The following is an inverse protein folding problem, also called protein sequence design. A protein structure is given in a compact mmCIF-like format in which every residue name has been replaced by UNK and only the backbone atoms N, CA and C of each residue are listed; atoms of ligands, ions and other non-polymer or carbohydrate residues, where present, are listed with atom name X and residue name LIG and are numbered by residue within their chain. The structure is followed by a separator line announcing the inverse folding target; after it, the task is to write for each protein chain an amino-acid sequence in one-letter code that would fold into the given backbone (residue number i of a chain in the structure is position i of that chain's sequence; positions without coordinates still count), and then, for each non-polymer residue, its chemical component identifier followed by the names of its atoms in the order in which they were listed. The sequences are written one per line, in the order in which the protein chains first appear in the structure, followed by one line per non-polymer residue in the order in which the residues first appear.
data_IF_794307466898
#
_entry.id   IF_794307466898
#
_cell.length_a   1.000
_cell.length_b   1.000
_cell.length_c   1.000
_cell.angle_alpha   90.00
_cell.angle_beta   90.00
_cell.angle_gamma   90.00
#
_symmetry.space_group_name_H-M   'P 1'
#
loop_
_entity.id
_entity.type
_entity.pdbx_description
1 polymer ?
#
# COMPACT_ATOMS: atom_id res chain seq x y z
N UNK A 1 -4.36 -22.42 -0.01
CA UNK A 1 -4.63 -20.92 0.11
C UNK A 1 -6.32 -21.22 0.97
N UNK A 2 -5.78 -20.13 1.92
CA UNK A 2 -7.31 -19.68 2.60
C UNK A 2 -7.37 -18.18 2.60
N UNK A 3 -8.68 -17.65 2.58
CA UNK A 3 -8.74 -16.16 3.25
C UNK A 3 -9.06 -16.08 4.80
N UNK A 4 -7.99 -15.15 5.45
CA UNK A 4 -8.46 -14.82 6.70
C UNK A 4 -8.52 -13.40 7.16
N UNK A 5 -8.80 -13.55 8.34
CA UNK A 5 -9.06 -12.00 8.52
C UNK A 5 -7.56 -11.65 9.26
N UNK A 6 -7.39 -10.15 9.31
CA UNK A 6 -5.96 -9.42 10.23
C UNK A 6 -5.50 -8.53 9.02
N UNK A 7 -5.89 -8.59 8.03
CA UNK A 7 -5.35 -7.07 6.68
C UNK A 7 -3.90 -7.64 6.82
N UNK A 8 -2.92 -6.13 7.05
CA UNK A 8 -1.85 -6.31 7.20
C UNK A 8 -1.25 -6.59 8.46
N UNK A 9 -1.76 -7.05 9.39
CA UNK A 9 -1.21 -7.61 11.00
C UNK A 9 -1.64 -9.30 10.88
N UNK A 10 -2.02 -9.94 9.85
CA UNK A 10 -2.09 -11.00 9.74
C UNK A 10 -1.22 -11.92 9.36
N UNK A 11 0.25 -10.97 8.88
CA UNK A 11 1.31 -11.47 8.59
C UNK A 11 2.20 -11.53 10.25
N UNK A 12 3.23 -12.44 10.37
CA UNK A 12 4.02 -12.35 11.49
C UNK A 12 4.90 -11.09 11.76
N UNK A 13 4.47 -10.36 12.90
CA UNK A 13 5.55 -9.68 13.27
C UNK A 13 5.34 -8.35 12.73
N UNK A 14 4.02 -8.20 11.99
CA UNK A 14 3.57 -6.63 11.38
C UNK A 14 1.95 -6.19 12.73
N UNK A 15 2.38 -5.28 12.83
CA UNK A 15 1.18 -4.15 13.53
C UNK A 15 1.10 -2.95 12.77
N UNK A 16 -0.06 -2.37 13.51
CA UNK A 16 -0.42 -1.48 12.77
C UNK A 16 -1.09 -0.56 13.77
N UNK A 17 -1.48 0.65 13.53
CA UNK A 17 -2.26 1.80 14.04
C UNK A 17 -2.77 3.07 13.33
N UNK A 18 -3.91 3.61 13.67
CA UNK A 18 -4.52 4.55 12.92
C UNK A 18 -5.04 5.83 14.20
N UNK A 19 -4.70 7.01 13.80
CA UNK A 19 -5.36 8.07 14.94
C UNK A 19 -6.01 9.04 13.78
N UNK A 20 -6.71 9.93 14.72
CA UNK A 20 -7.22 11.64 14.23
C UNK A 20 -5.85 12.38 14.31
N UNK A 21 -4.74 12.50 13.91
CA UNK A 21 -4.18 13.82 14.32
C UNK A 21 -4.32 15.31 13.80
N UNK A 22 -5.63 15.64 13.29
CA UNK A 22 -5.93 16.98 13.07
C UNK A 22 -5.25 17.51 11.54
N UNK A 23 -5.08 16.85 10.40
CA UNK A 23 -4.77 17.16 8.94
C UNK A 23 -6.21 17.12 8.09
N UNK A 24 -7.41 16.22 9.08
CA UNK A 24 -8.76 16.56 8.36
C UNK A 24 -9.50 17.16 9.78
N UNK A 25 -10.19 18.21 8.87
CA UNK A 25 -11.03 19.19 10.06
C UNK A 25 -12.37 18.45 10.44
N UNK A 26 -12.31 16.81 9.86
CA UNK A 26 -13.58 16.20 10.22
C UNK A 26 -12.81 15.37 11.66
N UNK A 27 -13.45 15.35 12.58
CA UNK A 27 -12.96 15.06 14.19
C UNK A 27 -12.56 13.58 14.28
N UNK A 28 -14.04 13.21 13.50
CA UNK A 28 -14.57 11.39 13.81
C UNK A 28 -13.95 10.66 12.86
N UNK A 29 -13.15 11.19 11.89
CA UNK A 29 -12.32 10.35 11.16
C UNK A 29 -10.76 10.29 11.38
N UNK A 30 -10.33 8.94 11.17
CA UNK A 30 -8.59 8.94 11.40
C UNK A 30 -7.63 9.70 10.16
N UNK A 31 -6.72 9.95 10.41
CA UNK A 31 -6.31 10.95 9.31
C UNK A 31 -4.52 10.69 8.67
N UNK A 32 -4.19 9.72 9.93
CA UNK A 32 -2.45 9.14 10.40
C UNK A 32 -2.63 7.89 10.22
N UNK A 33 -2.13 7.13 9.51
CA UNK A 33 -1.95 5.62 9.62
C UNK A 33 -0.51 5.15 9.66
N UNK A 34 0.23 4.34 10.56
CA UNK A 34 1.32 3.53 10.69
C UNK A 34 1.17 1.88 10.32
N UNK A 35 2.06 1.22 9.67
CA UNK A 35 2.32 0.16 9.85
C UNK A 35 3.63 -0.43 10.25
N UNK A 36 4.02 -1.01 10.62
CA UNK A 36 5.04 -1.75 11.51
C UNK A 36 5.86 -2.97 11.56
N UNK A 37 7.16 -3.66 11.12
CA UNK A 37 7.69 -4.39 11.45
C UNK A 37 8.97 -4.60 12.18
N UNK A 38 8.87 -5.57 13.12
CA UNK A 38 9.10 -6.06 14.23
C UNK A 38 10.81 -6.14 13.99
N UNK A 39 10.87 -6.54 12.34
CA UNK A 39 12.39 -7.22 12.04
C UNK A 39 12.51 -6.13 10.80
N UNK A 40 13.35 -5.66 10.22
CA UNK A 40 14.02 -4.95 8.66
C UNK A 40 13.31 -5.93 7.73
N UNK A 41 12.60 -5.66 6.93
CA UNK A 41 11.78 -6.22 5.79
C UNK A 41 12.27 -5.85 4.32
N UNK A 42 12.31 -6.74 3.48
CA UNK A 42 12.49 -6.66 1.92
C UNK A 42 10.98 -5.85 1.65
N UNK A 43 11.87 -4.91 0.80
CA UNK A 43 10.80 -4.37 0.31
C UNK A 43 10.50 -3.90 -1.44
N UNK A 44 9.18 -3.79 -1.75
CA UNK A 44 9.34 -3.13 -3.32
C UNK A 44 7.98 -2.64 -3.08
N UNK A 45 8.27 -1.50 -4.00
CA UNK A 45 6.99 -0.74 -4.66
C UNK A 45 6.92 -0.35 -5.95
N UNK A 46 5.67 0.32 -6.62
CA UNK A 46 5.38 0.56 -7.01
C UNK A 46 4.81 2.40 -7.49
N UNK A 47 4.63 2.58 -8.64
CA UNK A 47 4.38 4.30 -8.27
C UNK A 47 3.70 4.99 -9.69
N UNK A 48 2.68 5.76 -9.41
CA UNK A 48 2.30 6.59 -10.28
C UNK A 48 3.16 6.97 -11.42
N UNK A 49 2.41 7.07 -12.58
CA UNK A 49 3.25 7.28 -13.78
C UNK A 49 2.73 8.89 -14.48
N UNK A 50 2.11 9.75 -13.55
CA UNK A 50 2.20 11.24 -13.70
C UNK A 50 3.44 11.61 -13.67
N UNK A 51 3.92 12.68 -14.39
CA UNK A 51 4.42 13.74 -14.46
C UNK A 51 5.08 14.47 -13.30
N UNK A 52 3.61 14.67 -12.95
CA UNK A 52 2.97 16.00 -11.54
C UNK A 52 3.51 14.55 -10.32
N UNK A 53 4.30 14.00 -9.70
CA UNK A 53 4.38 13.19 -8.61
C UNK A 53 4.49 13.96 -7.26
N UNK A 54 3.62 13.44 -6.21
CA UNK A 54 3.87 13.94 -5.05
C UNK A 54 4.90 13.37 -4.51
N UNK A 55 5.45 14.63 -3.48
CA UNK A 55 6.63 15.04 -2.53
C UNK A 55 7.14 13.34 -2.23
N UNK A 56 5.74 12.99 -1.29
CA UNK A 56 6.33 11.30 -0.75
C UNK A 56 6.89 10.30 -1.34
N UNK A 57 6.57 10.37 -2.65
CA UNK A 57 6.99 9.20 -3.36
C UNK A 57 7.85 9.39 -4.26
N UNK A 58 8.53 10.63 -3.86
CA UNK A 58 10.74 10.79 -4.23
C UNK A 58 10.67 10.85 -2.97
N UNK A 59 10.67 10.69 -1.47
CA UNK A 59 11.13 10.48 -0.41
C UNK A 59 11.20 9.14 -0.48
N UNK A 60 10.01 8.58 -0.18
CA UNK A 60 9.88 6.74 -0.80
C UNK A 60 11.02 6.14 -1.71
N UNK A 61 11.06 6.73 -3.08
CA UNK A 61 11.83 6.03 -4.02
C UNK A 61 13.39 6.13 -3.53
N UNK A 62 13.47 6.98 -2.67
CA UNK A 62 15.21 7.88 -2.52
C UNK A 62 15.42 6.51 -1.17
N UNK A 63 14.44 6.21 -0.19
CA UNK A 63 14.61 5.24 0.44
C UNK A 63 14.40 3.81 0.53
N UNK A 64 13.64 3.44 -0.64
CA UNK A 64 13.99 2.22 -1.14
C UNK A 64 14.84 1.55 -1.82
N UNK A 65 16.49 2.50 -2.35
CA UNK A 65 17.18 2.39 -3.05
C UNK A 65 17.67 0.70 -2.96
N UNK A 66 17.44 0.55 -1.27
CA UNK A 66 18.31 -0.54 -0.87
C UNK A 66 17.26 -1.77 -0.72
N UNK A 67 15.84 -1.83 -1.41
CA UNK A 67 14.88 -2.60 -1.16
C UNK A 67 14.77 -2.84 0.16
N UNK A 68 15.27 -2.03 1.21
CA UNK A 68 14.62 -1.77 2.88
C UNK A 68 13.39 -1.34 3.40
N UNK A 69 13.03 -1.88 4.11
CA UNK A 69 12.05 -0.87 4.69
C UNK A 69 11.41 -1.91 6.21
N UNK A 70 10.89 -0.83 7.44
CA UNK A 70 10.83 -1.76 8.68
C UNK A 70 9.27 -0.86 9.10
N UNK A 71 9.09 0.34 8.34
CA UNK A 71 7.43 0.94 8.17
C UNK A 71 7.28 1.66 7.32
N UNK A 72 5.84 2.05 7.33
CA UNK A 72 4.99 2.52 6.09
C UNK A 72 4.04 4.00 6.97
N UNK A 73 4.46 4.84 6.89
CA UNK A 73 3.17 5.87 7.49
C UNK A 73 2.86 6.69 6.23
N UNK A 74 1.64 6.88 6.46
CA UNK A 74 0.34 7.58 5.88
C UNK A 74 -0.47 8.59 6.72
N UNK A 75 -0.23 9.68 5.85
CA UNK A 75 -1.18 10.62 5.71
C UNK A 75 -2.48 10.90 4.95
N UNK A 76 -3.90 10.86 5.65
CA UNK A 76 -5.15 11.34 4.34
C UNK A 76 -5.54 12.60 4.82
N UNK A 77 -5.53 13.37 3.66
CA UNK A 77 -6.47 14.79 3.55
C UNK A 77 -5.85 15.79 3.24
N UNK A 78 -4.78 15.77 2.85
CA UNK A 78 -3.34 16.22 2.15
C UNK A 78 -2.46 15.73 1.53
N UNK A 79 -2.82 15.26 -0.06
CA UNK A 79 -1.52 14.73 -0.54
C UNK A 79 -0.45 15.14 -0.53
N UNK A 80 0.02 16.02 -0.43
CA UNK A 80 1.29 16.74 0.12
C UNK A 80 2.16 17.15 -1.63
N UNK A 81 1.16 17.31 -2.62
CA UNK A 81 1.94 17.49 -4.07
C UNK A 81 1.63 18.56 -4.35
N UNK A 82 2.38 19.51 -4.83
CA UNK A 82 2.42 20.64 -5.83
C UNK A 82 2.50 21.81 -4.60
N UNK A 83 3.42 21.11 -3.61
CA UNK A 83 4.05 22.08 -2.35
C UNK A 83 5.30 22.56 -2.15
N UNK A 84 5.73 23.35 -2.03
CA UNK A 84 7.34 24.14 -1.98
C UNK A 84 8.24 23.39 -1.14
N UNK A 85 7.49 22.94 0.08
CA UNK A 85 8.30 22.45 0.90
C UNK A 85 7.77 20.61 1.10
N UNK A 86 7.25 20.61 -0.21
CA UNK A 86 6.94 19.40 0.45
C UNK A 86 7.70 18.01 0.67
N UNK A 87 8.77 17.80 -0.05
CA UNK A 87 10.11 17.06 0.08
C UNK A 87 10.85 17.18 1.35
N UNK A 88 10.70 18.50 2.35
CA UNK A 88 10.79 18.53 3.68
C UNK A 88 10.11 17.82 4.61
N UNK A 89 9.06 18.05 4.07
CA UNK A 89 7.63 17.71 5.26
C UNK A 89 6.90 16.10 5.12
N UNK A 90 7.52 15.47 3.83
CA UNK A 90 7.75 14.13 3.75
C UNK A 90 8.98 13.56 4.46
N UNK A 91 10.07 14.08 4.51
CA UNK A 91 11.39 13.47 5.00
C UNK A 91 11.14 13.34 6.67
N UNK A 92 10.49 15.00 7.40
CA UNK A 92 10.12 14.99 8.63
C UNK A 92 9.45 14.20 8.96
N UNK A 93 8.49 13.33 8.17
CA UNK A 93 7.56 13.00 8.44
C UNK A 93 7.93 10.83 8.96
N UNK A 94 8.74 11.09 8.02
CA UNK A 94 9.61 9.75 8.20
C UNK A 94 10.58 9.74 9.42
N UNK A 95 11.75 10.82 9.91
CA UNK A 95 12.07 10.91 11.17
C UNK A 95 11.70 10.99 12.25
N UNK A 96 10.22 11.66 12.42
CA UNK A 96 9.17 11.88 13.39
C UNK A 96 8.70 10.07 13.94
N UNK A 97 8.40 9.48 12.44
CA UNK A 97 8.43 7.81 12.65
C UNK A 97 9.47 7.19 13.10
N UNK A 98 10.02 7.61 12.49
CA UNK A 98 11.62 6.49 12.71
C UNK A 98 12.47 6.49 14.24
N UNK A 99 12.27 7.95 14.44
CA UNK A 99 12.41 8.70 15.65
C UNK A 99 11.29 7.73 17.01
N UNK A 100 10.18 7.67 16.73
CA UNK A 100 9.23 7.04 17.61
C UNK A 100 9.55 5.58 17.82
N UNK A 101 9.74 4.83 16.78
CA UNK A 101 10.31 3.73 16.62
C UNK A 101 11.32 3.26 16.97
N UNK A 102 12.14 4.15 16.64
CA UNK A 102 13.78 3.53 16.97
C UNK A 102 14.41 2.84 15.79
N UNK A 103 13.92 2.67 15.04
CA UNK A 103 14.52 3.38 13.37
C UNK A 103 15.15 3.81 12.34
N UNK A 104 15.71 3.54 11.59
CA UNK A 104 16.24 4.62 10.84
C UNK A 104 15.14 5.51 9.46
N UNK A 105 15.11 6.51 8.93
CA UNK A 105 14.21 6.98 8.40
C UNK A 105 14.36 6.96 7.00
N UNK A 106 15.65 6.24 6.64
CA UNK A 106 15.42 5.72 5.51
C UNK A 106 14.97 4.40 5.51
N UNK A 107 14.22 3.64 6.20
CA UNK A 107 13.67 2.66 6.53
C UNK A 107 12.23 2.73 6.36
N UNK A 108 11.62 3.86 6.90
CA UNK A 108 10.26 4.30 6.43
C UNK A 108 10.18 5.26 4.93
N UNK A 109 8.69 4.02 4.75
CA UNK A 109 8.30 4.18 3.50
C UNK A 109 7.17 5.65 3.91
N UNK A 110 6.91 6.52 2.65
CA UNK A 110 6.44 7.55 3.38
C UNK A 110 5.43 8.02 2.03
N UNK A 111 3.71 7.81 2.80
CA UNK A 111 2.47 8.21 1.58
C UNK A 111 1.43 9.22 2.14
N UNK A 112 1.70 9.97 1.40
CA UNK A 112 0.11 11.05 1.72
C UNK A 112 -1.45 11.11 0.44
N UNK A 113 -2.59 11.39 0.94
CA UNK A 113 -3.40 11.69 -0.14
C UNK A 113 -4.19 12.73 0.39
N UNK A 114 -5.32 13.32 -0.53
CA UNK A 114 -5.76 14.55 -0.46
C UNK A 114 -5.50 15.41 -1.21
N UNK A 115 -6.14 16.54 -0.54
CA UNK A 115 -6.24 17.40 -1.16
C UNK A 115 -4.76 17.67 -1.77
N UNK A 116 -4.70 18.25 -3.17
CA UNK A 116 -3.50 18.78 -4.10
C UNK A 116 -3.45 20.14 -3.81
N UNK A 117 -2.27 20.69 -3.72
CA UNK A 117 -1.38 22.62 -3.78
C UNK A 117 -2.03 23.64 -2.76
N UNK A 118 -2.07 22.54 -1.89
CA UNK A 118 -2.32 23.20 -0.13
C UNK A 118 -1.33 22.99 0.93
N UNK A 119 -0.46 23.54 1.53
CA UNK A 119 0.60 23.27 2.29
C UNK A 119 0.16 22.51 3.70
N UNK A 120 1.03 21.42 3.89
CA UNK A 120 0.88 20.22 4.71
C UNK A 120 1.64 20.75 5.58
N UNK A 121 1.07 20.91 7.23
CA UNK A 121 2.06 21.31 8.27
C UNK A 121 1.98 19.73 8.69
N UNK A 122 3.38 19.84 9.60
CA UNK A 122 4.00 19.19 10.22
C UNK A 122 3.58 18.68 11.52
N UNK A 123 2.87 19.73 12.31
CA UNK A 123 2.72 19.80 13.45
C UNK A 123 1.55 19.12 13.78
N UNK A 124 0.39 18.99 13.35
CA UNK A 124 -0.42 17.84 13.75
C UNK A 124 0.08 16.12 13.48
N UNK A 125 1.09 15.88 12.67
CA UNK A 125 1.97 14.67 12.11
C UNK A 125 2.43 14.41 13.84
N UNK A 126 3.98 15.24 13.91
CA UNK A 126 3.84 15.25 15.27
C UNK A 126 3.35 15.30 16.33
N UNK A 127 2.08 15.46 16.24
CA UNK A 127 1.42 16.01 17.82
C UNK A 127 0.64 13.91 17.29
N UNK A 128 0.22 13.76 16.71
CA UNK A 128 -0.22 12.47 16.15
C UNK A 128 0.58 11.11 16.51
N UNK A 129 2.12 10.92 16.38
CA UNK A 129 2.91 10.45 16.70
C UNK A 129 3.05 9.28 17.94
N UNK A 130 2.95 9.95 18.96
CA UNK A 130 3.35 9.68 20.72
C UNK A 130 1.72 8.63 20.24
N UNK A 131 0.48 9.46 19.73
CA UNK A 131 -0.57 8.34 20.13
C UNK A 131 -0.31 7.00 18.73
N UNK A 132 -0.06 7.33 17.74
CA UNK A 132 -0.11 6.40 16.70
C UNK A 132 1.29 5.31 17.05
N UNK A 133 2.28 5.23 17.78
CA UNK A 133 3.09 4.10 18.48
C UNK A 133 2.15 3.66 19.21
N UNK A 134 1.73 4.48 20.38
CA UNK A 134 0.63 3.47 21.37
C UNK A 134 -0.08 2.81 20.92
N UNK A 135 -1.07 3.18 19.91
CA UNK A 135 -1.67 2.55 19.36
C UNK A 135 -1.43 0.95 18.73
N UNK A 136 -0.01 0.80 17.83
CA UNK A 136 0.93 -0.22 17.29
C UNK A 136 -0.39 -1.41 18.20
N UNK A 137 -0.75 -2.44 17.44
CA UNK A 137 -2.06 -3.79 17.63
C UNK A 137 -1.42 -4.43 16.71
N UNK A 138 -2.38 -5.52 16.73
CA UNK A 138 -3.44 -5.61 15.64
C UNK A 138 -4.46 -4.99 15.30
N UNK A 139 -4.23 -4.04 14.71
CA UNK A 139 -5.51 -2.74 14.10
C UNK A 139 -5.10 -2.39 12.94
N UNK A 140 -5.20 -3.28 11.96
CA UNK A 140 -5.35 -3.22 10.54
C UNK A 140 -6.48 -2.10 9.71
N UNK A 141 -7.65 -2.49 10.83
CA UNK A 141 -8.83 -1.95 10.46
C UNK A 141 -8.36 -0.17 10.83
N UNK A 142 -7.98 -0.26 11.94
CA UNK A 142 -7.45 1.35 12.49
C UNK A 142 -6.59 2.12 10.84
N UNK A 143 -5.85 1.10 10.37
CA UNK A 143 -4.92 1.74 9.26
C UNK A 143 -5.35 1.73 8.39
N UNK A 144 -6.83 0.66 7.78
CA UNK A 144 -7.13 0.81 6.32
C UNK A 144 -8.29 1.99 6.48
N UNK A 145 -8.72 2.24 7.84
CA UNK A 145 -9.60 3.90 8.04
C UNK A 145 -8.85 4.84 7.83
N UNK A 146 -7.67 4.90 8.07
CA UNK A 146 -6.86 6.30 8.30
C UNK A 146 -6.54 6.67 6.67
N UNK A 147 -5.82 5.65 6.00
CA UNK A 147 -5.43 5.96 4.66
C UNK A 147 -6.92 6.57 3.88
N UNK A 148 -8.18 5.96 4.29
CA UNK A 148 -9.56 6.54 3.27
C UNK A 148 -9.59 7.87 3.05
N UNK A 149 -9.73 8.17 1.93
CA UNK A 149 -10.15 9.71 1.58
C UNK A 149 -11.99 10.26 1.31
N UNK A 150 -11.82 9.60 0.07
CA UNK A 150 -13.79 9.90 -0.08
C UNK A 150 -14.66 8.56 -0.52
N UNK A 151 -13.54 7.16 -0.18
CA UNK A 151 -13.99 6.34 0.01
C UNK A 151 -14.98 5.59 1.30
N UNK A 152 -15.98 5.09 0.73
CA UNK A 152 -17.57 4.65 1.71
C UNK A 152 -16.93 3.30 2.54
N UNK A 153 -16.29 2.51 2.18
CA UNK A 153 -15.52 0.98 2.66
C UNK A 153 -14.39 1.25 3.15
N UNK A 154 -13.88 0.39 4.33
CA UNK A 154 -12.53 -0.34 4.13
C UNK A 154 -12.35 -1.11 3.62
N UNK A 155 -10.90 -1.15 2.96
CA UNK A 155 -10.37 -2.29 1.87
C UNK A 155 -9.51 -2.87 2.45
N UNK A 156 -9.33 -4.11 2.93
CA UNK A 156 -8.60 -5.38 3.50
C UNK A 156 -8.63 -6.22 3.40
N UNK A 157 -7.62 -7.26 3.33
CA UNK A 157 -8.10 -8.83 3.07
C UNK A 157 -6.58 -9.35 3.53
N UNK A 158 -6.51 -10.41 3.87
CA UNK A 158 -5.57 -11.23 3.95
C UNK A 158 -5.90 -13.01 3.64
N UNK A 159 -4.42 -13.53 2.87
CA UNK A 159 -4.73 -14.88 3.11
C UNK A 159 -3.28 -15.70 3.48
N UNK A 160 -3.45 -16.88 4.05
CA UNK A 160 -2.57 -17.65 4.16
C UNK A 160 -2.35 -19.50 3.16
N UNK A 161 -1.17 -19.30 2.51
CA UNK A 161 -0.73 -20.23 1.67
C UNK A 161 0.80 -20.81 1.87
N UNK A 162 0.96 -21.88 1.69
CA UNK A 162 1.96 -23.01 1.70
C UNK A 162 3.25 -22.37 1.18
N UNK A 163 4.10 -22.39 1.72
CA UNK A 163 5.79 -22.48 0.91
C UNK A 163 6.98 -23.83 1.38
N UNK A 164 6.65 -24.80 0.13
CA UNK A 164 6.79 -25.88 1.00
C UNK A 164 5.90 -26.15 1.96
N UNK A 165 6.79 -26.40 3.39
CA UNK A 165 5.93 -26.92 4.40
C UNK A 165 5.30 -25.86 5.69
N UNK A 166 5.59 -24.81 5.29
CA UNK A 166 5.23 -23.83 5.78
C UNK A 166 4.50 -22.68 5.57
N UNK A 167 3.50 -22.78 6.77
CA UNK A 167 2.49 -21.99 6.54
C UNK A 167 2.74 -20.42 6.48
N UNK A 168 2.48 -19.31 5.66
CA UNK A 168 2.79 -18.01 5.13
C UNK A 168 2.08 -17.41 5.30
N UNK A 169 1.89 -15.93 5.14
CA UNK A 169 0.72 -14.77 5.55
C UNK A 169 1.01 -13.95 4.70
N UNK A 170 0.16 -13.66 3.91
CA UNK A 170 -0.17 -12.00 3.03
C UNK A 170 -1.65 -11.23 3.40
N UNK A 171 -1.22 -10.20 3.66
CA UNK A 171 -2.45 -9.55 4.06
C UNK A 171 -1.88 -8.68 3.28
N UNK A 172 -3.29 -7.11 2.82
CA UNK A 172 -3.34 -5.85 2.33
C UNK A 172 -4.68 -5.15 2.84
N UNK A 173 -4.14 -3.25 2.87
CA UNK A 173 -5.22 -2.85 2.66
C UNK A 173 -5.07 -1.77 1.43
N UNK A 174 -5.89 -0.70 1.36
CA UNK A 174 -6.09 -0.14 0.21
C UNK A 174 -6.94 0.63 0.22
N UNK A 175 -6.52 1.95 -0.37
CA UNK A 175 -7.74 3.29 -0.54
C UNK A 175 -8.14 3.80 -1.93
N UNK A 176 -8.88 3.89 -2.34
CA UNK A 176 -8.94 4.67 -3.62
C UNK A 176 -10.60 4.34 -3.98
N UNK A 177 -11.48 5.65 -4.61
CA UNK A 177 -12.79 5.61 -4.91
C UNK A 177 -12.96 6.73 -6.28
N UNK A 178 -11.67 7.53 -6.54
CA UNK A 178 -11.85 8.43 -7.23
C UNK A 178 -10.79 8.97 -7.87
N UNK A 179 -10.25 9.60 -8.78
CA UNK A 179 -8.98 9.88 -9.52
C UNK A 179 -8.23 8.18 -9.85
N UNK A 180 -9.38 7.67 -11.08
CA UNK A 180 -8.80 5.67 -11.08
C UNK A 180 -8.78 6.13 -12.66
N UNK A 181 -7.48 5.61 -13.15
CA UNK A 181 -6.96 4.93 -14.68
C UNK A 181 -6.07 4.64 -14.59
N UNK A 182 -6.46 2.94 -15.66
CA UNK A 182 -5.36 2.50 -15.93
C UNK A 182 -3.75 2.97 -16.03
N UNK A 183 -2.55 2.76 -15.51
CA UNK A 183 -1.18 3.24 -15.39
C UNK A 183 -1.00 3.82 -14.30
N UNK A 184 -1.62 2.86 -12.97
CA UNK A 184 -1.38 3.56 -11.50
C UNK A 184 -1.92 4.29 -11.35
N UNK A 185 -3.25 3.83 -10.95
CA UNK A 185 -4.74 5.06 -10.81
C UNK A 185 -4.37 5.44 -9.50
N UNK A 186 -4.82 6.18 -8.69
CA UNK A 186 -5.32 6.81 -7.67
C UNK A 186 -5.81 5.82 -6.39
N UNK A 187 -4.43 5.21 -5.72
CA UNK A 187 -4.63 4.58 -5.14
C UNK A 187 -3.31 4.26 -3.87
N UNK A 188 -3.08 4.13 -2.93
CA UNK A 188 -2.92 3.42 -2.13
C UNK A 188 -3.12 2.29 -0.99
N UNK A 189 -1.80 1.17 -2.08
CA UNK A 189 -1.78 -0.25 -1.94
C UNK A 189 -0.64 -0.59 -0.63
N UNK A 190 -1.06 -0.79 0.63
CA UNK A 190 0.14 -2.05 1.44
C UNK A 190 -0.15 -3.00 1.72
N UNK A 191 0.79 -3.82 1.47
CA UNK A 191 0.88 -4.97 1.86
C UNK A 191 2.22 -5.50 2.81
N UNK A 192 1.63 -6.54 3.46
CA UNK A 192 2.59 -7.24 4.24
C UNK A 192 2.45 -9.01 4.39
N UNK A 193 3.44 -9.50 4.49
CA UNK A 193 4.07 -10.78 4.27
C UNK A 193 4.81 -11.26 5.03
N UNK A 194 4.96 -12.45 6.01
CA UNK A 194 5.86 -13.05 7.08
C UNK A 194 6.74 -13.94 5.84
N UNK A 195 6.16 -14.18 4.50
CA UNK A 195 7.15 -15.10 3.40
C UNK A 195 8.49 -14.38 3.62
N UNK A 196 9.78 -15.20 3.35
CA UNK A 196 10.83 -14.75 3.00
C UNK A 196 10.94 -14.99 1.52
N UNK A 197 11.40 -14.05 1.18
CA UNK A 197 11.63 -13.77 -0.06
C UNK A 197 12.46 -12.52 -0.73
N UNK A 198 13.53 -12.69 -1.64
CA UNK A 198 14.23 -12.13 -1.58
C UNK A 198 13.55 -10.62 -2.16
N UNK A 199 14.48 -9.39 -2.33
CA UNK A 199 14.13 -8.03 -2.94
C UNK A 199 13.89 -8.14 -4.05
N UNK A 200 14.73 -8.43 -4.67
CA UNK A 200 14.92 -8.69 -6.16
C UNK A 200 13.23 -9.61 -6.91
N UNK A 201 13.21 -10.72 -6.39
CA UNK A 201 12.12 -11.50 -6.61
C UNK A 201 10.45 -11.33 -6.17
N UNK A 202 10.79 -10.39 -5.05
CA UNK A 202 9.08 -9.36 -4.26
C UNK A 202 8.92 -8.28 -5.25
N UNK A 203 10.22 -7.59 -6.16
CA UNK A 203 10.31 -6.48 -6.87
C UNK A 203 9.55 -6.74 -8.08
N UNK A 204 10.36 -8.45 -8.71
CA UNK A 204 9.64 -9.02 -9.86
C UNK A 204 8.12 -8.80 -9.42
N UNK A 205 7.59 -10.15 -8.92
CA UNK A 205 6.30 -10.18 -8.26
C UNK A 205 5.59 -9.07 -8.29
N UNK A 206 5.59 -8.21 -8.00
CA UNK A 206 5.12 -6.92 -7.62
C UNK A 206 4.63 -6.66 -8.72
N UNK A 207 5.54 -6.10 -9.60
CA UNK A 207 5.66 -5.37 -11.04
C UNK A 207 5.29 -6.39 -12.18
N UNK A 208 5.07 -7.42 -11.92
CA UNK A 208 4.19 -8.46 -12.85
C UNK A 208 2.85 -8.27 -12.54
N UNK A 209 2.08 -8.58 -11.45
CA UNK A 209 1.15 -8.76 -10.60
C UNK A 209 0.44 -7.36 -11.02
N UNK A 210 0.65 -5.93 -10.19
CA UNK A 210 0.12 -4.96 -11.00
C UNK A 210 -0.19 -4.80 -12.25
N UNK A 211 0.31 -5.63 -13.32
CA UNK A 211 -0.09 -5.08 -14.80
C UNK A 211 -1.33 -5.89 -15.28
N UNK A 212 -1.98 -7.32 -14.04
CA UNK A 212 -2.87 -7.42 -14.75
C UNK A 212 -3.66 -7.60 -13.18
N UNK A 213 -3.80 -6.57 -12.44
CA UNK A 213 -4.42 -6.42 -11.56
C UNK A 213 -4.94 -4.73 -11.31
N UNK A 214 -4.33 -3.98 -10.47
CA UNK A 214 -4.57 -2.44 -10.40
C UNK A 214 -4.52 -1.61 -12.05
N UNK A 215 -3.52 -2.08 -13.20
CA UNK A 215 -3.64 -1.53 -14.09
C UNK A 215 -4.89 -1.73 -15.27
N UNK A 216 -6.09 -2.75 -14.69
CA UNK A 216 -6.85 -3.37 -15.07
C UNK A 216 -8.34 -2.29 -14.87
N UNK A 217 -7.93 -1.54 -13.60
CA UNK A 217 -9.16 -0.74 -13.04
C UNK A 217 -9.47 1.05 -13.62
N UNK A 218 -10.72 1.09 -13.97
CA UNK A 218 -10.82 2.75 -14.07
C UNK A 218 -12.35 2.67 -13.40
N UNK A 219 -12.04 3.83 -12.94
CA UNK A 219 -13.49 4.84 -12.40
C UNK A 219 -13.53 6.09 -12.87
N UNK A 220 -13.05 7.01 -13.11
CA UNK A 220 -13.31 8.54 -13.67
C UNK A 220 -12.59 9.03 -14.48
N UNK A 221 -11.35 8.18 -15.39
CA UNK A 221 -9.83 8.14 -16.38
C UNK A 221 -9.14 9.23 -15.85
N UNK A 222 -9.21 9.49 -14.71
CA UNK A 222 -7.64 10.52 -14.04
C UNK A 222 -6.41 9.99 -13.20
N UNK A 223 -5.35 10.45 -13.78
CA UNK A 223 -4.43 9.36 -12.79
C UNK A 223 -3.94 10.43 -11.95
N UNK A 224 -3.96 9.81 -10.96
CA UNK A 224 -3.45 10.54 -9.56
C UNK A 224 -1.84 10.71 -9.57
N UNK A 225 -1.48 11.67 -8.54
CA UNK A 225 -0.17 12.03 -8.78
C UNK A 225 0.28 11.48 -6.99
N UNK A 226 -0.32 10.18 -6.32
CA UNK A 226 0.52 10.20 -5.15
C UNK A 226 0.68 8.60 -5.40
N UNK A 227 -0.36 7.89 -6.28
CA UNK A 227 -0.17 6.03 -6.50
C UNK A 227 0.95 5.67 -5.99
N UNK A 228 0.55 4.55 -5.26
CA UNK A 228 1.94 3.84 -4.61
C UNK A 228 1.31 2.26 -4.23
N UNK A 229 1.64 1.22 -5.00
CA UNK A 229 1.81 -0.14 -4.24
C UNK A 229 2.66 -0.89 -3.72
N UNK A 230 3.13 -0.53 -2.38
CA UNK A 230 4.30 -1.28 -1.49
C UNK A 230 4.18 -2.28 -0.75
N UNK A 231 4.52 -3.12 -0.80
CA UNK A 231 5.19 -4.49 -0.07
C UNK A 231 6.40 -4.85 0.54
N UNK A 232 6.04 -5.41 1.98
CA UNK A 232 7.00 -5.61 2.81
C UNK A 232 7.09 -7.13 2.84
N UNK A 233 7.72 -7.93 2.76
CA UNK A 233 8.44 -8.85 3.59
C UNK A 233 9.30 -9.27 4.46
N UNK A 234 8.86 -9.38 5.66
CA UNK A 234 9.90 -9.72 6.59
C UNK A 234 10.70 -10.79 7.02
N UNK A 235 10.05 -12.55 6.34
CA UNK A 235 10.62 -14.13 6.33
C UNK A 235 10.63 -14.22 7.64
N UNK A 236 9.49 -13.81 8.67
CA UNK A 236 8.96 -14.22 9.88
C UNK A 236 8.12 -15.73 9.76
N UNK A 237 7.93 -15.78 8.71
CA UNK A 237 7.42 -17.04 8.58
C UNK A 237 8.23 -18.88 8.64
N UNK A 238 9.86 -18.55 8.35
CA UNK A 238 10.43 -19.29 8.38
C UNK A 238 10.50 -20.23 7.59
N UNK A 239 9.97 -19.93 6.32
CA UNK A 239 10.27 -20.62 5.13
C UNK A 239 11.80 -20.87 4.43
N UNK A 240 12.19 -21.47 3.66
CA UNK A 240 12.87 -21.22 2.77
C UNK A 240 13.52 -19.67 1.38
N UNK A 241 14.24 -18.99 1.80
CA UNK A 241 13.85 -17.91 1.36
C UNK A 241 13.78 -18.10 -0.51
N UNK A 242 12.68 -17.13 -1.24
CA UNK A 242 12.55 -17.38 -2.40
C UNK A 242 13.61 -16.62 -3.24
N UNK A 243 14.59 -16.84 -3.67
CA UNK A 243 15.51 -16.06 -4.11
C UNK A 243 15.70 -16.22 -5.99
N UNK A 244 14.76 -17.18 -6.46
CA UNK A 244 14.34 -17.48 -7.60
C UNK A 244 13.03 -18.16 -8.49
N UNK A 245 13.05 -17.91 -10.02
CA UNK A 245 11.43 -18.57 -10.00
C UNK A 245 11.64 -20.08 -9.81
N UNK A 246 10.14 -20.41 -9.89
CA UNK A 246 9.71 -21.81 -9.56
C UNK A 246 8.79 -22.13 -8.86
N UNK A 247 8.23 -23.62 -8.43
CA UNK A 247 7.24 -23.62 -7.64
C UNK A 247 6.73 -22.64 -6.46
N UNK A 248 7.33 -22.15 -5.45
CA UNK A 248 7.51 -21.69 -4.72
C UNK A 248 7.36 -19.91 -4.69
N UNK A 249 7.95 -19.55 -5.62
CA UNK A 249 7.53 -18.30 -5.90
C UNK A 249 6.27 -18.39 -7.13
N UNK A 250 5.41 -19.28 -7.89
CA UNK A 250 4.29 -19.50 -8.44
C UNK A 250 2.95 -19.74 -7.57
N UNK A 251 3.51 -19.92 -5.97
CA UNK A 251 2.52 -19.96 -5.05
C UNK A 251 2.88 -18.48 -4.03
N UNK A 252 3.77 -17.75 -4.17
CA UNK A 252 4.04 -16.71 -3.34
C UNK A 252 3.06 -15.54 -4.54
N UNK A 253 3.33 -15.98 -5.96
CA UNK A 253 2.55 -15.18 -7.17
C UNK A 253 0.64 -15.52 -7.17
N UNK A 254 0.75 -16.66 -6.50
CA UNK A 254 -1.12 -16.71 -6.32
C UNK A 254 -1.58 -16.26 -5.13
N UNK A 255 -0.73 -15.76 -3.92
CA UNK A 255 -1.26 -15.43 -2.88
C UNK A 255 -1.34 -13.51 -3.65
N UNK A 256 -0.13 -13.48 -3.78
CA UNK A 256 -0.11 -11.51 -4.05
C UNK A 256 -1.25 -11.31 -4.61
N UNK A 257 -1.23 -12.12 -5.70
CA UNK A 257 -2.59 -12.37 -7.07
C UNK A 257 -4.10 -11.97 -6.49
N UNK A 258 -4.11 -13.09 -5.70
CA UNK A 258 -5.33 -13.04 -4.67
C UNK A 258 -6.06 -12.06 -3.93
N UNK A 259 -4.57 -11.60 -2.89
CA UNK A 259 -4.82 -10.14 -2.46
C UNK A 259 -5.01 -8.40 -2.98
N UNK A 260 -4.23 -9.01 -4.51
CA UNK A 260 -4.48 -7.84 -5.08
C UNK A 260 -5.82 -7.84 -6.42
N UNK A 261 -6.05 -8.96 -6.67
CA UNK A 261 -7.44 -8.58 -7.40
C UNK A 261 -8.26 -8.10 -6.82
N UNK A 262 -8.51 -8.92 -4.97
CA UNK A 262 -9.70 -8.31 -4.27
C UNK A 262 -9.64 -7.09 -3.54
N UNK A 263 -8.39 -6.34 -3.65
CA UNK A 263 -8.44 -4.94 -3.21
C UNK A 263 -9.17 -3.97 -4.50
N UNK A 264 -8.07 -4.16 -5.64
CA UNK A 264 -8.78 -3.51 -6.51
C UNK A 264 -10.68 -4.04 -7.03
N UNK A 265 -11.09 -5.30 -7.11
CA UNK A 265 -11.94 -5.13 -7.40
C UNK A 265 -12.81 -4.70 -6.27
N UNK A 266 -12.32 -4.47 -5.14
CA UNK A 266 -13.17 -3.54 -3.89
C UNK A 266 -13.14 -1.99 -3.88
N UNK A 267 -11.56 -1.48 -4.54
CA UNK A 267 -11.67 -0.31 -5.36
C UNK A 267 -12.75 0.34 -5.83
N UNK A 268 -12.67 -0.40 -7.07
CA UNK A 268 -13.84 -0.18 -8.24
C UNK A 268 -15.20 -0.54 -8.01
N UNK A 269 -15.61 -1.48 -6.91
CA UNK A 269 -16.76 -1.38 -6.88
C UNK A 269 -17.19 -0.34 -6.18
N UNK A 270 -15.87 0.42 -4.93
CA UNK A 270 -16.79 1.83 -3.98
C UNK A 270 -16.07 3.22 -5.03
N UNK A 271 -16.51 2.98 -5.78
CA UNK A 271 -16.18 4.37 -7.05
C UNK A 271 -16.90 5.59 -6.89
N UNK A 272 -16.52 6.50 -6.79
CA UNK A 272 -17.74 8.00 -6.34
C UNK A 272 -18.26 8.04 -7.47
N UNK A 273 -19.95 8.02 -6.81
CA UNK A 273 -21.09 7.99 -7.59
C UNK A 273 -21.22 6.81 -8.15
N UNK A 274 -20.41 5.70 -8.17
CA UNK A 274 -21.02 4.45 -8.86
C UNK A 274 -22.12 3.78 -7.89
N UNK A 275 -22.82 2.77 -9.32
CA UNK A 275 -23.70 2.52 -8.37
C UNK A 275 -23.78 0.98 -9.20
N UNK A 276 -23.03 0.54 -9.65
CA UNK A 276 -22.76 -0.59 -10.79
C UNK A 276 -21.36 -0.86 -10.56
N UNK A 277 -20.40 -2.03 -10.46
CA UNK A 277 -19.17 -2.90 -10.89
C UNK A 277 -19.39 -3.40 -12.09
N UNK A 278 -19.02 -2.91 -13.05
CA UNK A 278 -18.73 -3.14 -14.32
C UNK A 278 -17.40 -4.24 -14.62
N UNK A 279 -17.75 -5.27 -15.32
CA UNK A 279 -16.14 -6.27 -15.74
C UNK A 279 -16.64 -6.55 -16.91
N UNK A 280 -15.45 -6.48 -17.80
CA UNK A 280 -15.25 -6.37 -19.41
C UNK A 280 -14.42 -7.65 -19.44
N UNK A 281 -15.18 -8.85 -20.08
CA UNK A 281 -14.04 -10.26 -20.17
C UNK A 281 -14.05 -10.46 -21.97
N UNK A 282 -12.59 -10.54 -22.22
CA UNK A 282 -12.59 -10.48 -23.54
C UNK A 282 -12.22 -12.15 -23.45
N UNK A 283 -12.62 -13.08 -24.65
CA UNK A 283 -11.96 -14.04 -24.65
C UNK A 283 -12.26 -14.42 -26.34
N UNK A 284 -10.82 -15.43 -26.76
CA UNK A 284 -10.72 -15.73 -28.15
C UNK A 284 -9.69 -14.51 -29.25
N UNK A 285 -9.28 -13.45 -28.22
CA UNK A 285 -8.20 -12.90 -28.94
C UNK A 285 -6.64 -13.48 -29.11
N UNK A 286 -5.90 -13.48 -29.52
CA UNK A 286 -4.75 -13.96 -30.35
C UNK A 286 -3.65 -13.83 -29.48
N UNK A 287 -3.84 -13.01 -28.37
CA UNK A 287 -3.70 -13.00 -27.18
C UNK A 287 -3.63 -12.28 -25.87
N UNK A 288 -2.87 -12.27 -24.43
CA UNK A 288 -3.29 -11.08 -23.41
C UNK A 288 -3.38 -9.61 -24.07
N UNK A 289 -2.26 -9.06 -24.41
CA UNK A 289 -1.78 -7.68 -25.16
C UNK A 289 -3.23 -7.67 -25.81
N UNK A 290 -3.82 -7.63 -27.12
CA UNK A 290 -4.38 -8.04 -27.90
C UNK A 290 -6.36 -7.74 -26.93
N UNK A 291 -6.29 -8.31 -26.32
CA UNK A 291 -7.48 -8.81 -25.24
C UNK A 291 -7.12 -7.84 -24.07
N UNK A 292 -6.11 -7.13 -24.09
CA UNK A 292 -6.64 -5.95 -22.57
C UNK A 292 -6.43 -4.62 -23.48
N UNK A 293 -6.28 -4.22 -24.85
CA UNK A 293 -6.58 -3.66 -25.71
C UNK A 293 -7.61 -2.89 -26.00
N UNK A 294 -8.36 -4.61 -26.42
CA UNK A 294 -9.84 -4.36 -26.61
C UNK A 294 -10.81 -4.22 -25.10
N UNK A 295 -10.42 -4.73 -23.81
CA UNK A 295 -11.26 -4.22 -22.61
C UNK A 295 -11.10 -3.13 -22.34
#
# INVERSE_FOLDING_TARGET
MKIISGGVCAAKGFKASGVHCGIRKNRTKRDLALIYSEKIADAAAVYTTNLVMGAPLTVTKNHLENGKAQAIICNSGNANTCNANGIEIAERTSELAACALGIKASDVIVASTGVIGQPLSIDPIASGIPALKAGLGDCSEAAAEAIMTTDTVKKEIAVSFEIGEVECKIGGIAKGSGMIHPNMATMLVFITTDCAISGEMLKKALSCDIAETFNMISIDGDTSTNDMVAVLANGLAGNTEIDSEGEDFGEFMKALNTVNVNLCRSIAADGEGATKLLECKVSGAQNEDIAKTVA
#
